data_IF_009810184936
#
_entry.id   IF_009810184936
#
_cell.length_a   1.000
_cell.length_b   1.000
_cell.length_c   1.000
_cell.angle_alpha   90.00
_cell.angle_beta   90.00
_cell.angle_gamma   90.00
#
_symmetry.space_group_name_H-M   'P 1'
#
loop_
_entity.id
_entity.type
_entity.pdbx_description
1 polymer ?
#
# COMPACT_ATOMS: atom_id res chain seq x y z
N UNK A 1 21.40 -3.85 -14.96
CA UNK A 1 20.56 -4.97 -15.27
C UNK A 1 20.58 -4.72 -17.88
N UNK A 2 20.84 -3.39 -18.27
CA UNK A 2 21.58 -3.65 -18.99
C UNK A 2 22.34 -4.23 -20.42
N UNK A 3 23.35 -4.19 -19.27
CA UNK A 3 24.39 -5.34 -19.88
C UNK A 3 23.89 -7.36 -19.46
N UNK A 4 22.86 -7.67 -18.58
CA UNK A 4 22.37 -8.80 -18.87
C UNK A 4 21.40 -9.12 -19.69
N UNK A 5 20.58 -7.90 -20.11
CA UNK A 5 19.54 -8.04 -21.44
C UNK A 5 20.45 -8.01 -22.65
N UNK A 6 21.87 -7.27 -22.95
CA UNK A 6 22.59 -7.63 -23.85
C UNK A 6 23.08 -9.09 -24.31
N UNK A 7 23.23 -9.48 -22.96
CA UNK A 7 24.23 -10.93 -22.86
C UNK A 7 22.62 -11.97 -23.29
N UNK A 8 22.20 -12.01 -22.30
CA UNK A 8 20.73 -13.18 -22.95
C UNK A 8 19.71 -12.97 -23.71
N UNK A 9 19.73 -11.59 -23.92
CA UNK A 9 18.53 -11.81 -25.20
C UNK A 9 17.21 -12.24 -24.77
N UNK A 10 16.75 -12.06 -23.41
CA UNK A 10 15.19 -12.24 -23.65
C UNK A 10 14.44 -11.78 -24.81
N UNK A 11 12.84 -12.16 -24.78
CA UNK A 11 12.36 -11.46 -25.59
C UNK A 11 11.32 -10.99 -24.69
N UNK A 12 11.11 -10.88 -23.61
CA UNK A 12 10.42 -9.83 -22.64
C UNK A 12 10.88 -9.59 -21.06
N UNK A 13 10.27 -9.08 -20.46
CA UNK A 13 10.72 -8.60 -19.01
C UNK A 13 9.51 -8.33 -18.52
N UNK A 14 9.51 -9.41 -17.62
CA UNK A 14 8.29 -8.95 -16.81
C UNK A 14 8.89 -8.44 -15.12
N UNK A 15 8.32 -7.28 -14.71
CA UNK A 15 9.16 -6.27 -13.66
C UNK A 15 8.35 -6.78 -12.56
N UNK A 16 7.00 -7.26 -12.58
CA UNK A 16 6.05 -6.78 -11.64
C UNK A 16 6.34 -7.67 -10.73
N UNK A 17 6.99 -8.88 -10.35
CA UNK A 17 7.18 -10.06 -9.40
C UNK A 17 8.36 -9.28 -8.62
N UNK A 18 9.66 -8.76 -8.89
CA UNK A 18 10.59 -7.83 -8.71
C UNK A 18 10.61 -7.13 -7.68
N UNK A 19 9.52 -6.18 -7.26
CA UNK A 19 9.35 -5.37 -6.37
C UNK A 19 9.56 -4.24 -6.54
N UNK A 20 9.79 -2.79 -5.82
CA UNK A 20 9.68 -1.35 -6.45
C UNK A 20 11.05 -1.64 -7.19
N UNK A 21 12.08 -2.10 -7.08
CA UNK A 21 13.26 -2.01 -7.14
C UNK A 21 13.37 -2.63 -9.09
N UNK A 22 12.42 -3.09 -9.08
CA UNK A 22 12.52 -4.23 -10.35
C UNK A 22 12.04 -3.16 -11.28
N UNK A 23 10.34 -2.36 -10.43
CA UNK A 23 9.76 -1.48 -11.48
C UNK A 23 10.81 -0.50 -11.67
N UNK A 24 11.52 0.20 -11.05
CA UNK A 24 12.54 1.53 -11.03
C UNK A 24 13.51 0.93 -12.06
N UNK A 25 13.95 -0.23 -12.36
CA UNK A 25 14.72 -0.21 -13.17
C UNK A 25 14.46 -0.73 -14.84
N UNK A 26 13.08 -1.16 -14.74
CA UNK A 26 12.32 -1.35 -16.24
C UNK A 26 11.66 -0.09 -16.50
N UNK A 27 11.03 0.82 -15.81
CA UNK A 27 10.60 1.72 -16.34
C UNK A 27 12.52 2.69 -16.79
N UNK A 28 13.24 2.68 -16.16
CA UNK A 28 14.42 3.65 -16.63
C UNK A 28 15.07 3.43 -17.81
N UNK A 29 14.69 1.37 -17.76
CA UNK A 29 15.22 0.86 -19.23
C UNK A 29 14.35 1.55 -20.27
N UNK A 30 13.04 1.50 -19.87
CA UNK A 30 12.04 1.49 -21.11
C UNK A 30 11.84 3.19 -21.52
N UNK A 31 12.25 4.38 -20.60
CA UNK A 31 12.52 5.85 -21.07
C UNK A 31 13.93 6.43 -21.42
N UNK A 32 14.68 5.17 -21.34
CA UNK A 32 16.42 5.40 -22.09
C UNK A 32 16.38 4.53 -23.17
N UNK A 33 14.49 4.13 -23.75
CA UNK A 33 15.28 3.22 -25.27
C UNK A 33 16.20 2.36 -25.41
N UNK A 34 16.16 1.22 -24.08
CA UNK A 34 17.34 0.00 -23.83
C UNK A 34 16.28 -0.71 -24.09
N UNK A 35 15.13 -1.09 -23.82
CA UNK A 35 14.41 -2.19 -24.28
C UNK A 35 13.87 -2.65 -25.29
N UNK A 36 13.45 -0.88 -26.48
CA UNK A 36 13.11 -0.83 -27.84
C UNK A 36 14.30 -1.52 -28.60
N UNK A 37 15.44 -0.97 -28.04
CA UNK A 37 16.51 -1.54 -29.10
C UNK A 37 16.94 -2.51 -28.65
N UNK A 38 16.49 -3.57 -27.97
CA UNK A 38 16.92 -4.83 -27.46
C UNK A 38 15.89 -5.57 -28.05
N UNK A 39 14.55 -5.11 -28.73
CA UNK A 39 13.37 -5.71 -28.86
C UNK A 39 13.00 -6.62 -27.76
N UNK A 40 12.79 -6.13 -26.28
CA UNK A 40 12.70 -6.27 -25.06
C UNK A 40 11.42 -6.25 -24.98
N UNK A 41 10.23 -6.89 -24.95
CA UNK A 41 8.55 -6.38 -24.12
C UNK A 41 8.53 -6.00 -22.73
N UNK A 42 8.02 -4.94 -22.40
CA UNK A 42 7.53 -5.08 -21.04
C UNK A 42 6.59 -6.06 -20.68
N UNK A 43 6.18 -6.71 -19.95
CA UNK A 43 5.18 -7.82 -19.94
C UNK A 43 4.31 -7.74 -18.57
N UNK A 44 3.09 -7.75 -17.94
CA UNK A 44 2.73 -8.14 -17.16
C UNK A 44 1.62 -6.40 -16.60
N UNK A 45 2.61 -5.55 -16.44
CA UNK A 45 2.32 -4.04 -16.20
C UNK A 45 3.75 -3.25 -17.15
N UNK A 46 2.73 -2.62 -18.35
CA UNK A 46 3.16 -1.42 -19.24
C UNK A 46 3.39 -0.08 -18.59
N UNK A 47 4.48 0.37 -19.00
CA UNK A 47 5.41 1.36 -18.61
C UNK A 47 4.02 2.70 -18.22
N UNK A 48 3.15 2.55 -19.15
CA UNK A 48 2.17 3.61 -19.13
C UNK A 48 1.51 3.17 -17.89
N UNK A 49 0.73 2.23 -17.68
CA UNK A 49 0.28 1.80 -16.06
C UNK A 49 1.42 1.80 -14.38
N UNK A 50 2.70 2.04 -14.91
CA UNK A 50 3.69 2.01 -14.12
C UNK A 50 3.95 3.42 -13.87
N UNK A 51 4.05 4.34 -14.74
CA UNK A 51 4.20 5.79 -14.88
C UNK A 51 3.24 6.41 -14.31
N UNK A 52 1.73 6.11 -14.48
CA UNK A 52 0.88 6.83 -13.82
C UNK A 52 0.95 6.18 -12.67
N UNK A 53 0.42 4.56 -12.36
CA UNK A 53 0.95 4.26 -10.55
C UNK A 53 1.34 5.05 -9.50
N UNK A 54 3.06 5.17 -10.16
CA UNK A 54 4.16 5.34 -8.99
C UNK A 54 4.51 7.14 -9.07
N UNK A 55 3.89 7.85 -10.32
CA UNK A 55 3.98 9.53 -10.40
C UNK A 55 2.31 10.12 -9.76
N UNK A 56 2.99 10.34 -7.97
CA UNK A 56 1.58 10.90 -7.49
C UNK A 56 0.66 11.97 -8.72
N UNK A 57 1.01 13.19 -9.49
CA UNK A 57 0.13 13.88 -9.92
C UNK A 57 -0.41 13.36 -11.23
N UNK A 58 0.22 12.16 -12.04
CA UNK A 58 -0.46 11.22 -12.64
C UNK A 58 -1.54 10.36 -12.16
N UNK A 59 -1.39 9.52 -10.88
CA UNK A 59 -1.70 8.88 -10.28
C UNK A 59 -3.36 9.52 -9.90
N UNK A 60 -3.19 10.96 -9.02
CA UNK A 60 -4.53 11.83 -8.93
C UNK A 60 -5.09 12.52 -10.17
N UNK A 61 -4.79 12.73 -11.25
CA UNK A 61 -5.74 13.01 -12.41
C UNK A 61 -6.53 11.28 -12.74
N UNK A 62 -5.39 10.73 -12.95
CA UNK A 62 -6.12 8.94 -13.05
C UNK A 62 -7.37 9.15 -11.97
N UNK A 63 -7.52 9.02 -10.83
CA UNK A 63 -8.24 9.10 -9.96
C UNK A 63 -9.56 10.11 -10.34
N UNK A 64 -8.74 10.91 -10.12
CA UNK A 64 -9.88 12.26 -10.72
C UNK A 64 -10.81 11.82 -12.14
N UNK A 65 -10.11 11.44 -13.11
CA UNK A 65 -10.87 10.68 -14.04
C UNK A 65 -11.94 9.63 -14.19
N UNK A 66 -11.84 9.12 -12.77
CA UNK A 66 -12.95 7.98 -12.41
C UNK A 66 -13.37 8.20 -11.34
N UNK A 67 -13.68 9.53 -10.90
CA UNK A 67 -14.44 10.20 -9.62
C UNK A 67 -14.10 9.26 -8.23
N UNK A 68 -12.45 8.72 -8.33
CA UNK A 68 -12.26 8.36 -7.06
C UNK A 68 -11.67 9.96 -6.32
N UNK A 69 -11.84 9.44 -4.51
CA UNK A 69 -11.31 10.64 -4.19
C UNK A 69 -9.68 10.16 -3.49
N UNK A 70 -8.90 10.93 -3.65
CA UNK A 70 -7.81 11.29 -2.75
C UNK A 70 -7.42 11.86 -1.79
N UNK A 71 -6.80 12.29 -0.94
CA UNK A 71 -6.41 12.97 -0.15
C UNK A 71 -6.20 14.45 -1.20
N UNK A 72 -6.94 15.79 -0.55
CA UNK A 72 -7.08 17.24 -0.73
C UNK A 72 -5.18 17.67 -0.77
N UNK A 73 -5.26 18.24 -1.69
CA UNK A 73 -3.93 18.67 -1.58
C UNK A 73 -3.42 19.91 -2.30
N UNK A 74 -3.02 21.10 -2.27
CA UNK A 74 -3.09 22.64 -2.55
C UNK A 74 -1.20 22.81 -2.48
N UNK A 75 -0.58 22.89 -3.67
CA UNK A 75 0.66 23.65 -4.24
C UNK A 75 0.77 24.99 -3.21
N UNK A 76 1.91 25.08 -2.49
CA UNK A 76 1.88 26.75 -2.02
C UNK A 76 3.31 26.77 -2.20
N UNK A 77 3.56 28.22 -3.65
CA UNK A 77 4.52 28.89 -3.07
C UNK A 77 5.16 29.85 -2.19
N UNK A 78 4.16 30.39 -1.29
CA UNK A 78 4.51 31.26 0.22
C UNK A 78 3.88 30.65 1.14
N UNK A 79 4.10 31.38 2.29
CA UNK A 79 3.45 31.33 3.75
C UNK A 79 1.80 31.84 3.56
N UNK A 80 1.61 32.73 3.14
CA UNK A 80 0.17 33.34 2.67
C UNK A 80 -0.67 32.38 1.72
N UNK A 81 -0.32 31.88 0.72
CA UNK A 81 -1.10 30.79 -0.09
C UNK A 81 -1.03 29.53 1.46
N UNK A 82 -0.17 29.02 2.19
CA UNK A 82 -0.28 28.17 3.00
C UNK A 82 -1.27 28.21 3.83
N UNK A 83 -1.47 29.50 4.18
CA UNK A 83 -2.40 29.49 5.75
C UNK A 83 -3.76 29.59 4.41
N UNK A 84 -3.89 30.50 3.71
CA UNK A 84 -5.23 30.03 2.87
C UNK A 84 -5.78 28.60 2.56
N UNK A 85 -4.51 27.95 1.62
CA UNK A 85 -4.84 26.71 1.60
C UNK A 85 -5.04 25.93 3.09
N UNK A 86 -4.96 25.87 4.26
CA UNK A 86 -5.09 25.70 5.53
C UNK A 86 -6.69 25.67 5.79
N UNK A 87 -7.20 26.92 5.32
CA UNK A 87 -8.46 26.95 5.43
C UNK A 87 -9.35 26.50 4.41
N UNK A 88 -8.98 26.19 3.39
CA UNK A 88 -9.80 25.75 2.36
C UNK A 88 -9.89 24.11 2.65
N UNK A 89 -8.79 23.32 3.12
CA UNK A 89 -8.38 22.19 3.63
C UNK A 89 -9.12 21.39 4.55
N UNK A 90 -9.88 22.70 5.06
CA UNK A 90 -10.58 22.21 7.06
C UNK A 90 -9.91 22.24 8.10
N UNK A 91 -8.92 23.14 7.94
CA UNK A 91 -7.77 23.03 9.02
C UNK A 91 -7.26 22.11 9.97
N UNK A 92 -6.86 21.64 10.82
CA UNK A 92 -5.79 20.76 11.16
C UNK A 92 -6.22 19.65 11.85
N UNK A 93 -5.43 18.46 12.00
CA UNK A 93 -4.13 18.82 11.40
C UNK A 93 -3.87 18.61 9.52
N UNK A 94 -3.01 19.25 9.04
CA UNK A 94 -2.43 19.30 7.76
C UNK A 94 -0.90 18.70 7.89
N UNK A 95 -0.61 18.06 6.67
CA UNK A 95 0.29 17.03 6.07
C UNK A 95 1.14 18.07 4.70
N UNK A 96 2.36 18.55 5.19
CA UNK A 96 3.30 19.56 4.63
C UNK A 96 4.41 18.58 4.07
N UNK A 97 4.30 18.93 2.77
CA UNK A 97 5.72 17.76 2.06
C UNK A 97 6.20 18.99 1.07
N UNK A 98 7.86 19.23 1.22
CA UNK A 98 8.50 19.84 0.46
C UNK A 98 8.15 19.56 -1.03
N UNK A 99 8.27 20.21 -2.06
CA UNK A 99 8.48 19.50 -3.52
C UNK A 99 9.79 19.18 -3.56
N UNK A 100 10.21 18.06 -4.20
CA UNK A 100 11.57 17.19 -5.07
C UNK A 100 12.34 17.31 -4.04
N UNK A 101 11.63 16.55 -2.59
CA UNK A 101 12.89 16.38 -1.31
C UNK A 101 12.91 14.92 -0.90
N UNK A 102 13.63 14.30 -0.93
CA UNK A 102 14.16 12.87 -0.68
C UNK A 102 14.03 12.36 0.69
N UNK A 103 13.35 11.73 0.98
CA UNK A 103 13.25 10.92 2.81
C UNK A 103 12.26 11.58 3.21
N UNK A 104 11.94 12.71 2.89
CA UNK A 104 10.59 13.34 4.01
C UNK A 104 11.11 15.08 4.42
N UNK A 105 12.49 14.55 3.89
CA UNK A 105 12.94 16.29 4.48
C UNK A 105 12.56 17.38 4.39
N UNK A 106 12.12 17.92 6.11
CA UNK A 106 11.33 19.37 5.51
C UNK A 106 10.23 19.71 5.47
N UNK A 107 9.77 18.15 5.70
CA UNK A 107 7.86 18.17 5.84
C UNK A 107 7.37 17.60 7.29
N UNK A 108 6.26 17.83 7.47
CA UNK A 108 6.04 17.21 8.71
C UNK A 108 4.36 16.99 9.17
N UNK A 109 3.90 17.03 9.91
CA UNK A 109 2.76 17.55 10.54
C UNK A 109 2.00 18.24 11.62
N UNK A 110 1.37 19.84 10.71
CA UNK A 110 1.26 20.50 11.53
C UNK A 110 -0.13 20.21 12.21
N UNK A 111 -0.35 20.80 13.57
CA UNK A 111 -1.91 20.25 14.56
C UNK A 111 -1.57 21.74 14.98
N UNK A 112 -1.39 22.85 14.51
CA UNK A 112 -1.91 24.21 14.60
C UNK A 112 -0.90 25.06 13.58
N UNK A 113 -1.44 26.46 13.52
CA UNK A 113 -1.57 27.70 12.93
C UNK A 113 0.41 27.62 12.82
N UNK A 114 0.77 27.53 14.21
CA UNK A 114 2.08 27.92 14.42
C UNK A 114 3.00 27.31 13.93
N UNK A 115 3.12 25.53 13.81
CA UNK A 115 3.71 24.79 13.70
C UNK A 115 3.61 24.49 12.12
N UNK A 116 2.03 24.91 11.07
CA UNK A 116 2.02 24.78 10.03
C UNK A 116 3.21 25.78 9.03
N UNK A 117 3.31 27.43 9.51
CA UNK A 117 3.91 28.39 9.51
C UNK A 117 5.51 28.44 9.51
N UNK A 118 6.01 27.49 10.83
CA UNK A 118 7.38 27.00 10.66
C UNK A 118 7.65 25.92 10.21
N UNK A 119 6.87 24.51 9.52
CA UNK A 119 7.38 23.71 8.82
C UNK A 119 7.35 23.98 7.61
N UNK A 120 6.15 24.24 7.22
CA UNK A 120 5.92 25.32 5.61
C UNK A 120 7.25 26.60 5.17
N UNK A 121 7.48 27.16 6.48
CA UNK A 121 8.92 27.46 5.73
C UNK A 121 10.21 27.29 5.94
N UNK A 122 10.87 26.10 6.63
CA UNK A 122 11.40 25.14 6.05
C UNK A 122 11.57 24.18 4.85
N UNK A 123 10.40 23.84 4.74
CA UNK A 123 9.84 22.89 3.66
C UNK A 123 10.25 23.92 2.29
N UNK A 124 9.68 25.39 1.79
CA UNK A 124 9.80 26.00 1.22
C UNK A 124 11.28 26.41 0.71
N UNK A 125 12.41 26.46 1.90
CA UNK A 125 13.45 26.63 1.89
C UNK A 125 14.67 25.49 1.12
N UNK A 126 13.83 24.04 1.77
CA UNK A 126 14.21 22.84 1.52
C UNK A 126 14.14 22.52 0.09
N UNK A 127 12.79 23.06 -0.61
CA UNK A 127 12.05 22.55 -2.05
C UNK A 127 13.60 22.99 -3.06
N UNK A 128 13.61 22.25 -4.11
CA UNK A 128 14.31 22.95 -5.37
C UNK A 128 13.69 23.77 -6.04
N UNK A 129 12.52 23.91 -5.92
CA UNK A 129 11.31 25.10 -6.48
C UNK A 129 10.65 25.67 -5.42
N UNK A 130 11.05 26.36 -4.54
CA UNK A 130 10.42 26.68 -3.37
C UNK A 130 9.45 26.45 -3.74
N UNK A 131 8.67 25.54 -3.10
CA UNK A 131 7.22 24.87 -2.89
C UNK A 131 7.21 23.86 -2.01
N UNK A 132 6.24 24.17 -1.42
CA UNK A 132 5.63 22.49 -0.57
C UNK A 132 3.91 22.40 -0.90
N UNK A 133 3.66 21.27 -0.70
CA UNK A 133 2.50 20.77 -0.63
C UNK A 133 1.88 20.88 0.55
N UNK A 134 0.34 21.64 0.73
CA UNK A 134 -0.31 21.20 1.74
C UNK A 134 -1.08 20.09 2.00
N UNK A 135 -1.43 19.29 2.66
CA UNK A 135 -2.63 18.11 2.37
C UNK A 135 -3.69 17.97 3.34
N UNK A 136 -4.62 17.35 3.32
CA UNK A 136 -5.41 16.80 4.22
C UNK A 136 -4.94 15.77 5.23
N UNK A 137 -4.58 15.66 6.06
CA UNK A 137 -4.44 14.91 7.25
C UNK A 137 -5.00 13.73 7.28
N UNK A 138 -4.92 12.04 6.79
CA UNK A 138 -5.57 11.04 6.92
C UNK A 138 -5.46 10.53 8.07
N UNK A 139 -4.71 10.90 8.79
CA UNK A 139 -3.75 10.32 10.78
C UNK A 139 -4.94 9.70 11.24
N UNK A 140 -5.07 8.89 11.97
CA UNK A 140 -6.11 8.06 13.17
C UNK A 140 -7.61 7.41 11.50
N UNK A 141 -6.99 7.52 10.54
CA UNK A 141 -8.07 6.79 9.85
C UNK A 141 -8.14 5.55 9.56
N UNK A 142 -8.96 4.29 9.42
CA UNK A 142 -8.59 3.35 9.14
C UNK A 142 -7.38 2.71 7.44
N UNK A 143 -6.98 2.18 7.48
CA UNK A 143 -6.32 1.00 6.28
C UNK A 143 -6.92 -0.06 6.08
N UNK A 144 -7.29 0.20 5.14
CA UNK A 144 -8.18 -1.04 3.76
C UNK A 144 -6.89 -1.48 2.53
N UNK A 145 -6.52 -2.62 2.46
CA UNK A 145 -5.96 -3.13 1.17
C UNK A 145 -6.83 -4.23 0.69
N UNK A 146 -6.74 -4.34 -0.78
CA UNK A 146 -7.17 -4.90 -1.62
C UNK A 146 -6.58 -5.78 -2.11
N UNK A 147 -6.18 -6.85 -2.72
CA UNK A 147 -5.20 -7.75 -3.54
C UNK A 147 -6.39 -8.19 -4.65
N UNK A 148 -5.80 -7.33 -6.24
CA UNK A 148 -6.31 -7.65 -7.19
C UNK A 148 -6.03 -8.52 -7.80
N UNK A 149 -6.61 -9.36 -9.02
CA UNK A 149 -6.11 -9.87 -9.97
C UNK A 149 -6.81 -9.45 -11.48
N UNK A 150 -6.21 -9.20 -12.43
CA UNK A 150 -6.81 -9.03 -13.56
C UNK A 150 -6.19 -9.76 -15.11
N UNK A 151 -7.01 -10.11 -15.62
CA UNK A 151 -6.00 -10.74 -17.22
C UNK A 151 -6.66 -9.56 -17.71
N UNK A 152 -5.94 -10.02 -19.36
CA UNK A 152 -6.38 -9.44 -20.65
C UNK A 152 -7.68 -9.10 -21.25
N UNK A 153 -8.66 -10.20 -20.78
CA UNK A 153 -9.97 -10.33 -21.22
C UNK A 153 -10.87 -8.89 -20.20
N UNK A 154 -10.34 -8.92 -19.03
CA UNK A 154 -10.97 -8.26 -18.48
C UNK A 154 -11.35 -8.65 -16.96
N UNK A 155 -11.76 -10.01 -17.17
CA UNK A 155 -11.49 -10.71 -15.81
C UNK A 155 -10.95 -10.09 -15.11
N UNK A 156 -11.52 -9.80 -13.27
CA UNK A 156 -10.98 -8.85 -12.71
C UNK A 156 -11.92 -9.34 -11.46
N UNK A 157 -10.73 -9.68 -9.86
CA UNK A 157 -11.52 -10.20 -8.96
C UNK A 157 -10.44 -9.70 -8.11
N UNK A 158 -10.85 -9.81 -6.22
CA UNK A 158 -10.47 -9.24 -5.74
C UNK A 158 -10.31 -10.96 -4.80
N UNK A 159 -8.73 -10.84 -4.64
CA UNK A 159 -7.82 -12.18 -4.35
C UNK A 159 -7.95 -12.44 -2.72
N UNK A 160 -7.94 -10.66 -2.22
CA UNK A 160 -8.21 -10.79 -0.46
C UNK A 160 -8.65 -9.35 -0.41
N UNK A 161 -8.92 -9.58 1.31
CA UNK A 161 -9.33 -8.10 1.51
C UNK A 161 -8.61 -7.89 2.70
N UNK A 162 -8.06 -6.90 3.31
CA UNK A 162 -6.80 -6.99 4.63
C UNK A 162 -7.28 -5.46 5.41
N UNK A 163 -7.20 -5.54 6.95
CA UNK A 163 -7.12 -4.59 7.07
C UNK A 163 -5.97 -4.24 8.63
N UNK A 164 -5.46 -3.15 7.86
CA UNK A 164 -4.56 -2.55 9.24
C UNK A 164 -5.29 -2.48 10.56
N UNK A 165 -4.57 -2.70 11.46
CA UNK A 165 -5.30 -2.79 12.87
C UNK A 165 -4.32 -1.12 13.35
N UNK A 166 -3.02 -1.34 13.01
CA UNK A 166 -2.80 0.16 13.31
C UNK A 166 -3.41 1.31 12.28
N UNK A 167 -3.51 2.93 12.72
CA UNK A 167 -4.20 3.69 12.10
C UNK A 167 -3.36 4.35 11.06
N UNK A 168 -4.02 5.21 10.20
CA UNK A 168 -2.95 5.64 9.21
C UNK A 168 -2.08 6.50 10.06
N UNK A 169 -0.81 6.74 8.87
CA UNK A 169 0.43 7.28 9.66
C UNK A 169 1.03 6.24 10.09
N UNK A 170 1.14 4.95 10.26
CA UNK A 170 1.83 3.63 10.30
C UNK A 170 2.32 2.95 9.26
N UNK A 171 2.98 2.96 8.81
CA UNK A 171 3.98 1.93 7.56
C UNK A 171 2.72 0.87 7.25
N UNK A 172 2.38 0.51 6.57
CA UNK A 172 1.55 -0.69 6.09
C UNK A 172 2.64 -2.31 6.60
N UNK A 173 3.67 -2.17 6.27
CA UNK A 173 4.59 -3.00 6.46
C UNK A 173 4.95 -3.43 8.11
N UNK A 174 4.96 -2.27 8.75
CA UNK A 174 5.11 -1.89 10.22
C UNK A 174 3.69 -2.60 10.92
N UNK A 175 1.90 -2.39 10.60
CA UNK A 175 1.49 -2.81 11.01
C UNK A 175 0.75 -4.04 11.49
N UNK A 176 0.39 -4.48 12.63
CA UNK A 176 -0.63 -5.41 12.65
C UNK A 176 -1.93 -5.62 11.68
N UNK A 177 -1.99 -6.93 10.58
CA UNK A 177 -2.65 -6.88 9.11
C UNK A 177 -3.61 -7.97 9.62
N UNK A 178 -5.04 -7.61 9.59
CA UNK A 178 -5.52 -8.96 9.64
C UNK A 178 -6.69 -9.05 8.11
N UNK A 179 -7.12 -10.48 7.97
CA UNK A 179 -7.24 -10.88 6.98
C UNK A 179 -8.98 -11.78 6.70
N UNK A 180 -9.97 -12.13 6.15
CA UNK A 180 -9.93 -10.83 5.85
C UNK A 180 -10.68 -9.69 6.45
N UNK A 181 -10.60 -8.01 6.55
CA UNK A 181 -11.08 -7.17 7.00
C UNK A 181 -12.42 -7.35 7.93
N UNK A 182 -12.34 -7.15 8.81
CA UNK A 182 -12.92 -7.03 10.60
C UNK A 182 -14.16 -5.60 10.55
N UNK A 183 -13.83 -5.04 9.98
CA UNK A 183 -14.83 -3.86 10.86
C UNK A 183 -15.39 -2.37 9.58
N UNK A 184 -15.43 -2.99 8.33
CA UNK A 184 -15.72 -2.61 7.18
C UNK A 184 -17.39 -3.22 7.18
N UNK A 185 -18.66 -2.65 7.10
CA UNK A 185 -19.74 -3.07 6.72
C UNK A 185 -19.67 -3.46 5.26
N UNK A 186 -20.92 -4.27 4.84
CA UNK A 186 -20.88 -5.17 3.26
C UNK A 186 -21.00 -3.69 2.99
N UNK A 187 -21.93 -2.79 2.74
CA UNK A 187 -22.03 -1.52 2.12
C UNK A 187 -20.84 -1.02 1.97
N UNK A 188 -19.82 -0.52 2.81
CA UNK A 188 -18.21 0.04 2.54
C UNK A 188 -17.40 -0.44 1.96
N UNK A 189 -17.35 -1.96 2.14
CA UNK A 189 -16.48 -2.83 1.53
C UNK A 189 -17.00 -3.09 0.30
N UNK A 190 -18.47 -2.88 -0.09
CA UNK A 190 -18.07 -3.01 -1.48
C UNK A 190 -17.90 -2.16 -2.18
N UNK A 191 -18.31 -0.47 -1.66
CA UNK A 191 -17.86 0.28 -2.02
C UNK A 191 -16.43 0.71 -2.31
N UNK A 192 -15.60 0.32 -1.43
CA UNK A 192 -14.35 -0.06 -1.53
C UNK A 192 -13.60 -0.54 -2.48
N UNK A 193 -14.16 -2.01 -2.57
CA UNK A 193 -14.37 -3.15 -3.92
C UNK A 193 -14.70 -2.49 -5.03
N UNK A 194 -15.46 -2.03 -5.27
CA UNK A 194 -15.90 -0.98 -6.69
C UNK A 194 -14.64 -0.32 -6.99
N UNK A 195 -14.50 0.77 -6.31
CA UNK A 195 -13.29 1.66 -6.23
C UNK A 195 -12.08 0.99 -6.20
N UNK A 196 -11.73 -0.02 -5.99
CA UNK A 196 -10.13 -0.69 -6.73
C UNK A 196 -10.54 -1.74 -8.05
N UNK A 197 -11.46 -2.20 -8.46
CA UNK A 197 -11.94 -2.89 -9.46
C UNK A 197 -11.97 -1.16 -11.13
N UNK A 198 -12.05 -0.98 -10.52
CA UNK A 198 -12.37 0.32 -11.61
C UNK A 198 -10.67 0.90 -11.55
N UNK A 199 -10.37 1.57 -10.39
CA UNK A 199 -9.09 1.80 -10.53
C UNK A 199 -7.78 1.22 -11.31
N UNK A 200 -8.06 -0.24 -11.43
CA UNK A 200 -7.02 -1.61 -12.02
C UNK A 200 -7.83 -1.46 -13.56
N UNK A 201 -8.85 -1.22 -13.78
CA UNK A 201 -8.98 -1.37 -15.32
C UNK A 201 -9.24 -0.23 -16.02
N UNK A 202 -8.64 1.35 -15.20
CA UNK A 202 -8.48 2.53 -15.92
C UNK A 202 -6.92 2.35 -16.18
N UNK A 203 -6.56 1.83 -14.98
CA UNK A 203 -4.65 1.43 -15.32
C UNK A 203 -4.51 0.79 -15.91
N UNK A 204 -5.28 -0.17 -16.87
CA UNK A 204 -4.70 -1.56 -17.80
C UNK A 204 -3.86 -2.44 -17.01
N UNK A 205 -3.64 -2.17 -15.68
CA UNK A 205 -2.89 -3.63 -14.69
C UNK A 205 -2.99 -4.40 -15.51
N UNK A 206 -2.13 -5.37 -15.80
CA UNK A 206 -2.16 -7.51 -16.11
C UNK A 206 -1.82 -8.00 -15.34
N UNK A 207 -2.39 -8.50 -14.22
CA UNK A 207 -1.81 -9.24 -13.26
C UNK A 207 -2.15 -9.19 -11.67
N UNK A 208 -1.54 -9.15 -10.69
CA UNK A 208 -1.52 -8.83 -9.51
C UNK A 208 -1.33 -7.74 -9.21
N UNK A 209 -2.02 -6.51 -8.88
CA UNK A 209 -1.90 -5.35 -7.52
C UNK A 209 -2.06 -5.37 -6.56
N UNK A 210 -1.52 -4.56 -5.26
CA UNK A 210 -2.35 -4.24 -4.54
C UNK A 210 -3.02 -2.28 -4.23
N UNK A 211 -4.28 -2.19 -3.63
CA UNK A 211 -5.00 -1.10 -3.55
C UNK A 211 -5.39 -0.83 -2.45
N UNK A 212 -4.70 1.08 -1.94
CA UNK A 212 -4.70 0.84 -0.37
C UNK A 212 -6.10 1.89 -0.32
N UNK A 213 -6.39 1.98 0.42
CA UNK A 213 -7.69 3.33 1.08
C UNK A 213 -7.48 3.46 2.56
N UNK A 214 -7.64 4.51 2.75
CA UNK A 214 -7.77 5.54 3.88
C UNK A 214 -9.29 5.63 4.14
N UNK A 215 -9.95 4.69 5.22
CA UNK A 215 -11.38 4.96 5.33
C UNK A 215 -11.52 5.66 6.96
N UNK A 216 -12.46 6.70 6.78
CA UNK A 216 -13.39 7.46 8.05
C UNK A 216 -14.88 6.65 8.49
N UNK A 217 -14.24 5.75 9.84
CA UNK A 217 -15.50 5.28 10.33
C UNK A 217 -16.73 5.72 11.03
N UNK A 218 -16.35 7.29 11.17
CA UNK A 218 -16.88 8.22 11.77
C UNK A 218 -17.92 8.67 10.75
N UNK A 219 -17.89 8.97 9.37
CA UNK A 219 -17.96 9.63 8.48
C UNK A 219 -18.75 8.82 6.93
N UNK A 220 -17.97 7.81 6.60
CA UNK A 220 -18.08 6.91 5.85
C UNK A 220 -17.06 7.30 4.45
N UNK A 221 -16.53 8.36 5.07
CA UNK A 221 -15.66 9.29 4.05
C UNK A 221 -14.21 7.96 3.38
N UNK A 222 -13.95 8.10 2.10
CA UNK A 222 -12.48 7.24 1.74
C UNK A 222 -11.80 7.99 1.20
N UNK A 223 -10.73 7.98 1.29
CA UNK A 223 -9.39 8.00 0.16
C UNK A 223 -8.63 7.13 -0.53
N UNK A 224 -8.40 6.81 -1.68
CA UNK A 224 -7.38 6.00 -2.51
C UNK A 224 -6.11 7.15 -2.48
N UNK A 225 -5.26 5.98 -1.80
CA UNK A 225 -3.96 6.28 -1.13
C UNK A 225 -2.83 5.96 -2.33
N UNK A 226 -2.95 4.63 -2.30
CA UNK A 226 -1.72 4.35 -3.78
C UNK A 226 -2.16 2.93 -4.48
N UNK A 227 -1.73 3.00 -5.47
CA UNK A 227 -1.57 1.27 -6.19
C UNK A 227 -0.51 0.85 -5.96
N UNK A 228 0.05 -0.31 -6.41
CA UNK A 228 1.10 -1.05 -6.15
C UNK A 228 0.90 -1.99 -7.29
N UNK A 229 1.54 -1.68 -9.00
CA UNK A 229 1.26 -2.68 -9.77
C UNK A 229 1.85 -3.52 -10.22
N UNK A 230 2.35 -4.28 -8.65
CA UNK A 230 3.57 -5.48 -9.05
C UNK A 230 2.55 -6.60 -7.69
N UNK A 231 3.54 -7.79 -7.31
CA UNK A 231 3.00 -8.27 -6.27
C UNK A 231 4.33 -7.26 -5.22
N UNK A 232 3.51 -7.67 -4.16
CA UNK A 232 3.93 -6.86 -2.53
C UNK A 232 4.20 -8.18 -1.76
N UNK A 233 4.39 -7.31 -0.51
CA UNK A 233 4.70 -8.23 0.96
C UNK A 233 2.64 -8.39 1.39
N UNK A 234 1.89 -7.68 0.81
CA UNK A 234 0.81 -7.69 1.25
C UNK A 234 0.16 -9.44 0.22
N UNK A 235 0.63 -9.29 -1.04
CA UNK A 235 0.39 -10.50 -2.35
C UNK A 235 0.79 -11.31 -1.34
N UNK A 236 1.82 -11.82 -1.02
CA UNK A 236 2.48 -12.82 0.20
C UNK A 236 1.53 -13.25 0.96
N UNK A 237 1.20 -12.04 1.74
CA UNK A 237 0.50 -12.54 3.14
C UNK A 237 -1.25 -13.01 2.87
N UNK A 238 -1.93 -12.30 1.77
CA UNK A 238 -2.86 -12.67 1.02
C UNK A 238 -2.89 -14.22 0.38
N UNK A 239 -1.63 -14.25 -0.63
CA UNK A 239 -1.35 -15.98 -0.98
C UNK A 239 -1.64 -16.89 -0.20
N UNK A 240 -0.85 -16.65 1.04
CA UNK A 240 -0.99 -17.23 2.54
C UNK A 240 -2.09 -17.18 3.23
N UNK A 241 -2.50 -16.83 2.88
CA UNK A 241 -4.43 -16.61 4.22
C UNK A 241 -5.33 -17.33 3.00
N UNK A 242 -5.39 -17.00 1.92
CA UNK A 242 -6.08 -17.56 0.65
C UNK A 242 -6.09 -18.86 0.08
N UNK A 243 -4.86 -19.40 -0.03
CA UNK A 243 -4.22 -20.12 -0.70
C UNK A 243 -4.04 -19.84 -1.87
N UNK A 244 -4.47 -18.66 -2.49
CA UNK A 244 -4.66 -18.70 -4.30
C UNK A 244 -3.01 -17.94 -4.34
N UNK A 245 -2.53 -18.66 -5.40
CA UNK A 245 -1.17 -18.51 -5.27
C UNK A 245 -1.05 -17.07 -6.35
N UNK A 246 -0.72 -15.79 -6.17
CA UNK A 246 -1.21 -14.65 -6.81
C UNK A 246 0.02 -14.74 -7.59
N UNK A 247 1.06 -14.96 -7.16
CA UNK A 247 2.63 -14.36 -8.16
C UNK A 247 2.38 -15.45 -9.34
N UNK A 248 1.75 -16.84 -9.20
CA UNK A 248 2.02 -18.22 -10.40
C UNK A 248 1.27 -17.27 -10.87
N UNK A 249 -0.33 -17.14 -10.90
CA UNK A 249 -1.05 -16.62 -11.65
C UNK A 249 -1.20 -15.12 -12.49
N UNK A 250 -0.26 -14.51 -11.48
CA UNK A 250 0.06 -13.14 -12.43
C UNK A 250 1.08 -13.23 -13.28
N UNK A 251 2.27 -14.40 -13.15
CA UNK A 251 2.81 -14.69 -14.30
C UNK A 251 2.29 -15.48 -15.67
N UNK A 252 1.26 -16.35 -15.20
CA UNK A 252 0.40 -17.05 -16.51
C UNK A 252 -0.04 -15.76 -17.30
N UNK A 253 -0.67 -14.87 -16.44
CA UNK A 253 -1.77 -13.39 -17.14
C UNK A 253 -1.02 -13.50 -18.09
N UNK A 254 0.82 -12.63 -17.06
CA UNK A 254 1.64 -12.18 -18.54
C UNK A 254 2.21 -12.63 -19.36
N UNK A 255 2.30 -13.68 -19.53
CA UNK A 255 2.51 -14.61 -20.71
C UNK A 255 1.11 -15.29 -21.70
N UNK A 256 0.22 -14.24 -21.80
CA UNK A 256 -1.17 -14.45 -22.09
C UNK A 256 -2.66 -15.09 -21.82
N UNK A 257 -2.42 -15.92 -20.69
CA UNK A 257 -3.34 -16.85 -20.12
C UNK A 257 -4.65 -15.95 -19.83
N UNK A 258 -5.84 -15.75 -19.50
CA UNK A 258 -6.61 -15.46 -18.48
C UNK A 258 -7.52 -16.22 -17.66
N UNK A 259 -7.66 -15.63 -16.73
CA UNK A 259 -8.10 -16.22 -15.48
C UNK A 259 -9.34 -17.26 -15.18
N UNK A 260 -10.27 -17.36 -16.37
CA UNK A 260 -10.99 -18.39 -16.61
C UNK A 260 -10.63 -19.65 -17.23
N UNK A 261 -9.03 -19.62 -17.93
CA UNK A 261 -8.63 -20.31 -18.53
C UNK A 261 -7.64 -21.16 -17.33
N UNK A 262 -7.00 -20.57 -16.71
CA UNK A 262 -6.11 -21.30 -15.33
C UNK A 262 -7.21 -21.89 -14.34
N UNK A 263 -6.98 -23.32 -14.19
CA UNK A 263 -7.59 -23.92 -12.93
C UNK A 263 -7.29 -23.40 -11.78
N UNK A 264 -8.19 -23.35 -10.66
CA UNK A 264 -8.18 -22.68 -9.65
C UNK A 264 -7.82 -24.10 -8.57
N UNK A 265 -6.29 -23.88 -8.30
CA UNK A 265 -5.70 -24.48 -7.56
C UNK A 265 -5.81 -24.71 -6.41
N UNK A 266 -6.75 -23.73 -5.42
CA UNK A 266 -7.38 -24.14 -4.21
C UNK A 266 -8.54 -25.21 -4.10
N UNK A 267 -9.76 -24.75 -5.26
CA UNK A 267 -10.42 -25.76 -5.10
C UNK A 267 -10.84 -26.88 -6.03
N UNK A 268 -9.76 -27.26 -6.96
CA UNK A 268 -8.99 -28.13 -7.82
C UNK A 268 -10.16 -28.01 -9.27
N UNK A 269 -10.58 -29.20 -9.67
CA UNK A 269 -11.09 -29.65 -11.05
C UNK A 269 -12.55 -29.13 -11.23
N UNK A 270 -12.87 -27.80 -11.62
CA UNK A 270 -14.11 -27.72 -11.85
C UNK A 270 -14.34 -26.06 -11.72
N UNK A 271 -13.30 -25.78 -10.71
CA UNK A 271 -13.43 -24.10 -11.20
C UNK A 271 -11.93 -23.71 -11.61
N UNK A 272 -12.30 -22.17 -11.94
CA UNK A 272 -11.08 -21.21 -12.53
C UNK A 272 -10.80 -20.29 -11.97
N UNK A 273 -9.52 -19.51 -12.00
CA UNK A 273 -8.82 -18.89 -11.16
C UNK A 273 -9.10 -17.31 -11.21
N UNK A 274 -10.84 -17.31 -12.14
CA UNK A 274 -12.09 -16.21 -11.87
C UNK A 274 -12.33 -16.22 -10.67
N UNK A 275 -12.71 -16.98 -10.01
CA UNK A 275 -13.05 -17.49 -8.48
C UNK A 275 -12.73 -16.90 -7.85
N UNK A 276 -13.36 -15.86 -7.03
CA UNK A 276 -12.83 -14.95 -5.66
C UNK A 276 -12.93 -15.53 -4.42
N UNK A 277 -11.46 -15.83 -4.11
CA UNK A 277 -11.69 -16.77 -2.63
C UNK A 277 -12.27 -16.09 -1.31
N UNK A 278 -13.19 -16.98 -0.42
CA UNK A 278 -13.72 -16.38 0.44
C UNK A 278 -13.55 -18.05 1.32
N UNK A 279 -13.03 -16.50 2.40
CA UNK A 279 -12.78 -17.26 3.92
C UNK A 279 -13.46 -17.22 5.22
N UNK A 280 -13.74 -17.99 6.02
CA UNK A 280 -14.41 -18.78 7.01
C UNK A 280 -13.22 -18.81 8.53
N UNK A 281 -12.34 -17.93 8.05
CA UNK A 281 -11.29 -18.34 9.51
C UNK A 281 -10.76 -17.11 9.28
N UNK A 282 -9.78 -16.09 10.49
CA UNK A 282 -8.81 -15.16 10.44
C UNK A 282 -7.53 -15.15 10.43
N UNK A 283 -6.68 -14.94 9.28
CA UNK A 283 -5.29 -14.54 9.41
C UNK A 283 -5.02 -13.64 10.43
N UNK A 284 -4.19 -13.47 11.14
CA UNK A 284 -3.56 -11.79 11.96
C UNK A 284 -1.78 -12.14 11.48
N UNK A 285 -1.32 -11.24 10.79
CA UNK A 285 -0.18 -10.84 10.49
C UNK A 285 0.88 -10.12 11.36
N UNK A 286 1.70 -10.40 12.51
CA UNK A 286 2.27 -9.48 13.52
C UNK A 286 3.62 -9.04 12.72
N UNK A 287 4.36 -7.85 12.47
CA UNK A 287 5.56 -7.94 12.24
C UNK A 287 6.83 -8.03 13.59
N UNK A 288 7.78 -8.39 13.42
CA UNK A 288 8.88 -8.60 14.50
C UNK A 288 9.43 -6.99 14.16
N UNK A 289 9.79 -6.49 15.30
CA UNK A 289 10.64 -5.36 15.56
C UNK A 289 11.89 -6.02 16.55
N UNK A 290 13.14 -5.74 15.83
CA UNK A 290 14.61 -6.13 16.55
C UNK A 290 14.75 -5.02 17.93
N UNK A 291 14.35 -4.21 18.21
CA UNK A 291 14.06 -3.51 19.46
C UNK A 291 15.11 -3.62 20.77
N UNK A 292 15.23 -5.34 20.74
CA UNK A 292 15.86 -6.36 21.83
C UNK A 292 17.43 -5.95 21.09
N UNK A 293 17.38 -5.90 20.12
CA UNK A 293 18.64 -6.03 19.62
C UNK A 293 19.30 -4.33 19.39
N UNK A 294 18.75 -3.26 18.98
CA UNK A 294 18.69 -2.25 18.83
C UNK A 294 18.09 -0.98 19.86
N UNK A 295 18.52 -1.10 21.05
CA UNK A 295 18.46 -0.80 22.20
C UNK A 295 18.65 0.72 22.55
N UNK A 296 19.23 1.95 21.52
CA UNK A 296 18.77 2.93 21.44
C UNK A 296 18.04 3.66 19.76
N UNK A 297 17.34 2.79 19.06
CA UNK A 297 16.34 2.70 18.44
C UNK A 297 15.32 3.27 18.83
N UNK A 298 14.41 4.40 18.33
CA UNK A 298 13.15 4.89 18.72
C UNK A 298 12.09 4.06 18.33
N UNK A 299 11.34 3.58 19.33
CA UNK A 299 10.58 2.06 19.41
C UNK A 299 8.93 2.75 19.05
N UNK A 300 8.72 4.11 18.54
CA UNK A 300 7.52 4.85 17.94
C UNK A 300 7.88 4.17 16.54
N UNK A 301 6.24 3.46 16.16
CA UNK A 301 6.04 3.20 14.89
C UNK A 301 5.44 4.18 13.89
N UNK A 302 5.79 4.18 12.61
CA UNK A 302 5.65 5.83 12.22
C UNK A 302 5.55 5.02 10.59
N UNK A 303 5.89 6.21 9.10
CA UNK A 303 5.80 5.97 8.36
C UNK A 303 7.26 5.23 7.97
N UNK A 304 8.01 5.19 8.29
CA UNK A 304 9.82 4.52 8.46
C UNK A 304 9.51 3.07 8.74
N UNK A 305 9.94 2.17 8.32
CA UNK A 305 9.78 0.66 7.92
C UNK A 305 11.13 0.56 9.53
N UNK A 306 10.62 -0.55 10.57
CA UNK A 306 11.80 -0.67 11.68
C UNK A 306 11.82 -2.75 11.45
N UNK A 307 10.59 -3.06 11.00
CA UNK A 307 10.62 -4.27 11.49
C UNK A 307 11.45 -5.09 10.18
N UNK A 308 11.57 -6.47 11.15
CA UNK A 308 12.96 -7.25 10.13
C UNK A 308 12.23 -8.85 9.45
N UNK A 309 11.06 -8.57 10.10
CA UNK A 309 10.32 -9.93 9.54
C UNK A 309 8.83 -9.92 10.13
N UNK A 310 8.18 -11.18 10.17
CA UNK A 310 6.83 -11.00 10.42
C UNK A 310 6.41 -12.38 10.49
N UNK A 311 5.61 -12.64 11.89
CA UNK A 311 4.49 -13.63 11.97
C UNK A 311 3.03 -13.72 11.05
N UNK A 312 2.29 -14.76 10.88
CA UNK A 312 1.33 -15.71 10.75
C UNK A 312 0.81 -16.53 11.57
N UNK A 313 -0.55 -16.46 11.55
CA UNK A 313 -1.57 -17.32 12.53
C UNK A 313 -2.77 -16.70 11.80
N UNK A 314 -3.44 -18.41 11.84
CA UNK A 314 -5.07 -18.60 11.60
C UNK A 314 -5.88 -18.96 13.33
N UNK A 315 -6.95 -18.80 13.32
CA UNK A 315 -7.46 -18.65 13.96
C UNK A 315 -9.09 -18.63 13.60
N UNK A 316 -10.14 -19.18 14.19
CA UNK A 316 -11.84 -18.44 14.09
C UNK A 316 -12.00 -17.71 14.66
N UNK A 317 -11.27 -16.82 15.04
CA UNK A 317 -11.84 -15.46 15.40
C UNK A 317 -10.48 -14.95 15.48
N UNK A 318 -10.72 -13.37 15.59
CA UNK A 318 -9.67 -12.41 15.74
C UNK A 318 -8.67 -12.32 16.38
N UNK A 319 -9.18 -12.61 17.42
CA UNK A 319 -7.92 -12.95 18.99
C UNK A 319 -7.52 -14.39 18.97
N UNK A 320 -8.25 -15.17 18.84
CA UNK A 320 -7.37 -16.60 18.35
C UNK A 320 -6.17 -16.53 18.05
N UNK A 321 -6.41 -15.77 16.50
CA UNK A 321 -5.58 -15.75 15.47
C UNK A 321 -4.44 -14.96 15.78
N UNK A 322 -4.55 -13.53 16.97
CA UNK A 322 -3.68 -12.58 17.23
C UNK A 322 -2.99 -13.17 18.16
N UNK A 323 -3.63 -13.90 19.39
CA UNK A 323 -2.66 -14.93 20.29
C UNK A 323 -1.88 -15.66 20.08
N UNK A 324 -2.13 -16.54 18.72
CA UNK A 324 -1.14 -17.24 18.08
C UNK A 324 0.04 -16.49 17.43
N UNK A 325 -0.30 -15.71 17.05
CA UNK A 325 0.56 -14.74 16.39
C UNK A 325 1.83 -14.25 17.20
N UNK A 326 0.94 -13.73 18.39
CA UNK A 326 2.07 -13.34 19.48
C UNK A 326 3.05 -13.81 20.22
N UNK A 327 2.53 -15.69 20.33
CA UNK A 327 2.97 -16.81 20.86
C UNK A 327 3.97 -16.75 19.98
N UNK A 328 3.78 -16.42 18.21
CA UNK A 328 4.55 -17.31 17.16
C UNK A 328 6.09 -16.04 17.01
N UNK A 329 5.79 -15.04 17.79
CA UNK A 329 7.16 -13.79 17.64
C UNK A 329 8.17 -14.45 18.41
N UNK A 330 7.94 -15.16 19.84
CA UNK A 330 8.93 -15.85 20.63
C UNK A 330 9.49 -14.62 21.30
N UNK A 331 9.06 -13.73 21.63
CA UNK A 331 9.42 -12.38 22.05
C UNK A 331 9.60 -12.47 23.96
N UNK A 332 9.21 -13.96 24.77
CA UNK A 332 8.78 -13.84 25.78
C UNK A 332 7.77 -13.81 26.56
N UNK A 333 6.78 -13.13 25.51
CA UNK A 333 5.38 -12.87 26.25
C UNK A 333 4.56 -13.42 25.52
N UNK A 334 3.51 -14.44 26.07
CA UNK A 334 3.21 -15.49 25.53
C UNK A 334 1.51 -14.75 25.00
N UNK A 335 1.55 -13.84 25.85
CA UNK A 335 0.12 -12.97 26.12
C UNK A 335 0.34 -11.36 25.81
N UNK A 336 -0.62 -10.22 25.44
CA UNK A 336 0.03 -9.31 25.42
C UNK A 336 -0.66 -8.76 26.71
N UNK A 337 0.35 -8.22 27.90
CA UNK A 337 -0.25 -7.78 29.11
C UNK A 337 -1.22 -6.65 29.21
N UNK A 338 -1.78 -6.17 29.85
CA UNK A 338 -2.99 -4.82 30.36
C UNK A 338 -2.02 -4.08 30.49
N UNK A 339 -1.98 -2.87 29.87
CA UNK A 339 -1.31 -1.64 30.08
C UNK A 339 -1.58 -1.13 31.43
N UNK A 340 -0.86 -0.93 32.54
CA UNK A 340 -1.12 -0.03 33.59
C UNK A 340 -1.13 1.52 33.67
N UNK A 341 -2.00 2.01 33.77
CA UNK A 341 -2.42 3.77 33.83
C UNK A 341 -0.98 4.48 33.91
N UNK A 342 0.33 3.92 34.37
CA UNK A 342 1.45 4.55 34.27
C UNK A 342 2.01 4.59 33.30
N UNK A 343 1.61 3.81 32.16
CA UNK A 343 2.88 3.34 30.76
C UNK A 343 1.31 4.08 29.55
N UNK A 344 0.79 4.88 29.80
CA UNK A 344 0.34 5.64 29.06
C UNK A 344 1.03 6.60 28.49
N UNK A 345 1.96 7.61 28.95
CA UNK A 345 2.95 8.19 28.28
C UNK A 345 3.66 7.30 27.69
N UNK A 346 3.88 6.16 27.02
CA UNK A 346 4.30 5.39 26.09
C UNK A 346 3.99 4.42 25.01
N UNK A 347 2.31 5.11 24.96
CA UNK A 347 1.78 4.57 23.78
C UNK A 347 1.78 4.64 22.68
N UNK A 348 2.70 3.20 22.03
CA UNK A 348 2.38 2.94 20.71
C UNK A 348 1.17 1.25 20.80
N UNK A 349 0.38 1.28 20.72
CA UNK A 349 -0.45 0.36 21.04
C UNK A 349 -0.24 -1.06 21.18
N UNK A 350 0.67 -1.20 20.79
CA UNK A 350 1.61 -2.86 21.04
C UNK A 350 3.09 -2.86 21.48
N UNK A 351 3.10 -2.50 22.59
CA UNK A 351 4.23 -3.04 23.55
C UNK A 351 3.66 -4.98 23.57
N UNK A 352 4.82 -5.29 22.62
CA UNK A 352 4.74 -6.87 22.72
C UNK A 352 6.39 -7.02 23.13
#
# INVERSE_FOLDING_TARGET
MKRILEIERPDALLAGMGGQTALNIASSLAHDGTLDALNVELIGCDLQAIDDAEDRDRFKKVCEEIDLPVPKAIACDSIDEVLEAAAELGGFPLLIRPAFTLGGLGGGTAWNKGQLVEIASQGILHSRIDQVLIEESILGWQEHEYEVMRDASDNCIIVCTMENIDPMGVHTGESTVVAPQQTLSDRDHQMLRDAALRLIRRLDIKGGCNVQFAFNQKTGEYRTIEVNPRVSRSSALASKATGYPIARIAALIAVGYTLDELPNPITGKGTTAAFEPTLDYCVVKIPRWPFDKFRTANRTLGTSMKSTGEVMAIGRTFEEAFLKAVASLEVGCPHPRPLTLADESELSLIHI
#
